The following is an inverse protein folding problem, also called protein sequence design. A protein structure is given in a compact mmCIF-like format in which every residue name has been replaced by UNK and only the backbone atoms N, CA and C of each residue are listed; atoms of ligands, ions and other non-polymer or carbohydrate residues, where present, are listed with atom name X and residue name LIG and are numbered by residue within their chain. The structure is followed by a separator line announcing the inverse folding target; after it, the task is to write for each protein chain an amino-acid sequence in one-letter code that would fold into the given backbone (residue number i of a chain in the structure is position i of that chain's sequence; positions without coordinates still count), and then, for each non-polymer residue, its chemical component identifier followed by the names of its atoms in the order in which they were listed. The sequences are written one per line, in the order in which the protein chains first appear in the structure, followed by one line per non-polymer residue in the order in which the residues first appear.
data_IF_603043835858
#
_entry.id   IF_603043835858
#
_cell.length_a   1.000
_cell.length_b   1.000
_cell.length_c   1.000
_cell.angle_alpha   90.00
_cell.angle_beta   90.00
_cell.angle_gamma   90.00
#
_symmetry.space_group_name_H-M   'P 1'
#
loop_
_entity.id
_entity.type
_entity.pdbx_description
1 polymer ?
#
# COMPACT_ATOMS: atom_id res chain seq x y z
N UNK A 1 -5.93 -7.32 -14.63
CA UNK A 1 -4.29 -7.09 -15.23
C UNK A 1 -4.00 -8.49 -15.63
N UNK A 2 -2.91 -9.04 -16.37
CA UNK A 2 -2.25 -10.23 -16.43
C UNK A 2 -0.99 -9.79 -15.43
N UNK A 3 0.08 -10.84 -15.14
CA UNK A 3 1.04 -10.85 -14.41
C UNK A 3 1.96 -10.21 -15.09
N UNK A 4 1.84 -10.10 -16.23
CA UNK A 4 3.09 -9.35 -16.90
C UNK A 4 3.16 -7.83 -16.79
N UNK A 5 1.55 -7.65 -16.47
CA UNK A 5 1.44 -6.05 -16.32
C UNK A 5 1.84 -5.50 -15.22
N UNK A 6 1.45 -6.61 -14.33
CA UNK A 6 1.02 -5.85 -12.64
C UNK A 6 2.67 -6.02 -12.61
N UNK A 7 3.67 -6.78 -13.23
CA UNK A 7 5.15 -6.79 -12.73
C UNK A 7 5.37 -5.86 -13.17
N UNK A 8 5.11 -5.15 -14.83
CA UNK A 8 5.90 -3.76 -14.64
C UNK A 8 5.35 -2.67 -14.32
N UNK A 9 4.00 -3.06 -13.71
CA UNK A 9 3.34 -1.64 -13.08
C UNK A 9 3.92 -1.42 -12.04
N UNK A 10 4.49 -2.55 -11.24
CA UNK A 10 4.92 -2.24 -10.09
C UNK A 10 6.32 -2.16 -10.23
N UNK A 11 7.24 -2.43 -11.11
CA UNK A 11 8.62 -2.39 -11.05
C UNK A 11 8.93 -0.76 -11.68
N UNK A 12 8.04 0.11 -12.27
CA UNK A 12 8.10 1.20 -13.14
C UNK A 12 7.13 1.77 -11.95
N UNK A 13 6.08 2.13 -10.92
CA UNK A 13 5.72 3.28 -10.50
C UNK A 13 5.93 2.89 -8.72
N UNK A 14 6.02 1.46 -8.45
CA UNK A 14 5.82 1.12 -7.01
C UNK A 14 6.99 0.60 -6.44
N UNK A 15 8.30 0.32 -7.18
CA UNK A 15 9.24 -0.63 -6.87
C UNK A 15 10.45 0.32 -5.75
N UNK A 16 10.42 1.71 -6.24
CA UNK A 16 11.14 2.63 -5.71
C UNK A 16 10.28 2.90 -4.22
N UNK A 17 8.94 2.91 -4.07
CA UNK A 17 8.58 3.86 -3.47
C UNK A 17 8.14 2.95 -1.98
N UNK A 18 8.39 1.20 -2.57
CA UNK A 18 8.17 -0.13 -1.52
C UNK A 18 9.28 -0.06 -0.79
N UNK A 19 10.36 0.60 -1.92
CA UNK A 19 11.87 0.03 -1.18
C UNK A 19 11.96 -1.84 -1.32
N UNK A 20 11.51 -2.81 -2.49
CA UNK A 20 11.47 -3.89 -2.52
C UNK A 20 11.16 -4.47 -3.66
N UNK A 21 11.50 -5.47 -4.38
CA UNK A 21 11.75 -6.24 -5.44
C UNK A 21 9.79 -6.57 -5.53
N UNK A 22 9.46 -6.77 -7.11
CA UNK A 22 8.56 -7.44 -7.00
C UNK A 22 8.04 -8.90 -6.70
N UNK A 23 8.93 -9.67 -6.69
CA UNK A 23 9.20 -11.11 -6.52
C UNK A 23 9.29 -10.90 -4.61
N UNK A 24 9.25 -10.48 -4.06
CA UNK A 24 9.05 -10.26 -2.71
C UNK A 24 7.86 -9.70 -2.23
N UNK A 25 7.24 -8.71 -2.97
CA UNK A 25 6.19 -8.63 -3.21
C UNK A 25 4.92 -9.43 -3.34
N UNK A 26 5.06 -10.14 -4.37
CA UNK A 26 4.48 -10.98 -4.88
C UNK A 26 4.28 -12.27 -3.81
N UNK A 27 4.81 -12.84 -2.32
CA UNK A 27 5.07 -13.69 -1.96
C UNK A 27 4.34 -13.19 -0.62
N UNK A 28 4.13 -12.18 -0.45
CA UNK A 28 2.76 -11.65 0.36
C UNK A 28 1.77 -11.21 0.12
N UNK A 29 1.87 -11.00 -1.35
CA UNK A 29 0.53 -9.96 -1.85
C UNK A 29 -0.62 -10.78 -2.12
N UNK A 30 -1.63 -10.54 -1.71
CA UNK A 30 -3.32 -10.90 -2.02
C UNK A 30 -3.42 -11.41 -2.98
N UNK A 31 -3.64 -13.07 -3.61
CA UNK A 31 -4.19 -13.33 -4.23
C UNK A 31 -5.62 -13.13 -4.95
N UNK A 32 -6.69 -12.86 -4.34
CA UNK A 32 -7.71 -12.41 -4.36
C UNK A 32 -8.86 -11.16 -3.85
N UNK A 33 -9.54 -10.95 -4.62
CA UNK A 33 -10.44 -9.13 -4.62
C UNK A 33 -10.77 -9.31 -2.88
N UNK A 34 -10.93 -10.57 -2.07
CA UNK A 34 -11.67 -10.31 -0.44
C UNK A 34 -10.21 -10.32 0.06
N UNK A 35 -9.15 -10.87 0.07
CA UNK A 35 -7.80 -10.67 -0.04
C UNK A 35 -7.13 -9.21 0.39
N UNK A 36 -7.08 -8.56 -1.22
CA UNK A 36 -6.98 -7.34 -1.30
C UNK A 36 -8.19 -6.15 -0.75
N UNK A 37 -8.73 -6.96 -0.67
CA UNK A 37 -9.95 -5.72 0.39
C UNK A 37 -9.59 -5.91 1.67
N UNK A 38 -9.36 -6.70 2.22
CA UNK A 38 -8.82 -7.22 3.32
C UNK A 38 -7.58 -6.13 4.21
N UNK A 39 -6.83 -6.21 3.14
CA UNK A 39 -5.35 -5.64 2.90
C UNK A 39 -5.43 -4.62 2.92
N UNK A 40 -6.14 -3.82 2.48
CA UNK A 40 -6.18 -2.43 2.36
C UNK A 40 -7.37 -2.22 3.53
N UNK A 41 -7.95 -2.51 3.97
CA UNK A 41 -8.68 -2.23 5.55
C UNK A 41 -7.46 -2.09 6.80
N UNK A 42 -6.30 -3.42 6.48
CA UNK A 42 -5.57 -3.07 7.50
C UNK A 42 -4.73 -1.61 7.02
N UNK A 43 -4.34 -1.56 6.21
CA UNK A 43 -3.64 -0.49 5.72
C UNK A 43 -4.37 0.82 6.38
N UNK A 44 -5.41 0.73 5.72
CA UNK A 44 -6.07 1.83 6.70
C UNK A 44 -6.32 2.51 7.89
N UNK A 45 -6.68 0.96 8.68
CA UNK A 45 -6.17 1.48 10.17
C UNK A 45 -4.53 1.40 10.54
N UNK A 46 -3.79 0.95 10.01
CA UNK A 46 -2.40 1.16 10.05
C UNK A 46 -2.61 3.00 10.07
N UNK A 47 -2.46 3.20 8.50
CA UNK A 47 -2.22 5.11 8.81
C UNK A 47 -3.85 5.24 9.64
N UNK A 48 -4.38 5.06 9.91
CA UNK A 48 -4.75 5.72 11.08
C UNK A 48 -4.55 5.59 12.34
N UNK A 49 -3.94 4.90 12.73
CA UNK A 49 -3.12 3.70 14.02
C UNK A 49 -1.76 5.01 14.59
N UNK A 50 -1.29 5.40 12.79
CA UNK A 50 -0.03 5.87 13.32
C UNK A 50 0.09 7.23 13.18
N UNK A 51 -1.52 8.23 12.84
CA UNK A 51 -1.74 9.38 12.68
C UNK A 51 -1.32 10.02 13.42
N UNK A 52 -1.67 9.99 14.75
CA UNK A 52 -1.80 10.94 16.01
C UNK A 52 -0.41 10.77 16.88
N UNK A 53 0.28 9.61 16.05
CA UNK A 53 1.93 9.44 16.65
C UNK A 53 2.76 10.16 15.63
N UNK A 54 2.35 10.65 13.91
CA UNK A 54 3.25 11.28 13.27
C UNK A 54 2.91 12.67 13.06
N UNK A 55 1.31 13.11 13.02
CA UNK A 55 1.36 14.38 13.58
C UNK A 55 1.91 15.03 14.74
N UNK A 56 1.87 13.98 15.82
CA UNK A 56 2.92 14.99 16.83
C UNK A 56 4.49 14.61 17.06
N UNK A 57 4.88 13.98 15.76
CA UNK A 57 6.34 13.60 15.54
C UNK A 57 7.16 14.97 14.64
N UNK A 58 8.35 15.21 15.78
CA UNK A 58 9.13 15.91 15.00
C UNK A 58 10.39 15.72 14.36
N UNK A 59 11.30 16.26 13.57
CA UNK A 59 12.62 15.78 13.16
C UNK A 59 12.67 14.61 12.29
N UNK A 60 13.94 13.80 12.48
CA UNK A 60 13.77 12.54 11.80
C UNK A 60 12.62 11.46 12.29
N UNK A 61 12.34 11.50 13.66
CA UNK A 61 10.81 10.64 13.61
C UNK A 61 9.83 10.96 12.44
N UNK A 62 9.84 12.27 12.81
CA UNK A 62 8.53 12.23 11.64
C UNK A 62 8.71 12.10 10.35
N UNK A 63 9.87 12.12 9.76
CA UNK A 63 10.65 11.78 8.07
C UNK A 63 10.40 9.84 8.16
N UNK A 64 10.83 9.24 9.28
CA UNK A 64 10.48 7.87 9.34
C UNK A 64 9.11 7.98 9.51
N UNK A 65 8.10 8.32 9.85
CA UNK A 65 6.85 7.41 10.13
C UNK A 65 6.15 8.00 8.51
N UNK A 66 6.75 9.80 7.79
CA UNK A 66 6.19 10.03 6.47
C UNK A 66 6.42 8.79 5.99
N UNK A 67 7.87 8.13 5.29
CA UNK A 67 8.13 6.72 5.00
C UNK A 67 7.35 6.00 5.17
N UNK A 68 7.25 5.81 6.32
CA UNK A 68 6.20 4.36 6.13
C UNK A 68 5.12 4.50 6.12
N UNK A 69 4.14 5.57 6.25
CA UNK A 69 2.68 5.97 5.34
C UNK A 69 3.15 6.46 4.12
N UNK A 70 3.72 6.75 3.57
CA UNK A 70 4.00 6.68 2.15
C UNK A 70 4.11 5.25 1.45
N UNK A 71 5.03 4.13 1.98
CA UNK A 71 4.90 2.98 1.69
C UNK A 71 3.67 1.84 1.76
N UNK A 72 2.80 2.37 2.73
CA UNK A 72 1.54 2.04 3.17
C UNK A 72 0.52 2.42 2.19
N UNK A 73 0.51 3.65 1.78
CA UNK A 73 -0.54 4.19 0.70
C UNK A 73 0.00 3.50 -0.75
N UNK A 74 1.57 3.53 -1.40
CA UNK A 74 1.44 2.88 -2.13
C UNK A 74 1.49 1.72 -2.31
N UNK A 75 1.39 0.84 -1.48
CA UNK A 75 0.84 -0.52 -1.04
C UNK A 75 -0.87 -0.58 -1.56
N UNK A 76 -1.27 0.25 -0.61
CA UNK A 76 -2.92 0.57 -0.93
C UNK A 76 -2.94 0.83 -2.31
N UNK A 77 -2.50 1.75 -3.25
CA UNK A 77 -2.51 2.35 -4.77
C UNK A 77 -2.53 0.71 -5.53
N UNK A 78 -1.48 0.48 -5.70
CA UNK A 78 -1.02 -0.90 -6.11
C UNK A 78 -2.00 -2.13 -6.06
N UNK A 79 -2.68 -2.43 -4.82
CA UNK A 79 -3.92 -3.24 -4.51
C UNK A 79 -4.52 -2.56 -5.52
N UNK A 80 -5.23 -1.21 -5.49
CA UNK A 80 -6.58 -0.46 -5.73
C UNK A 80 -6.53 -0.67 -7.54
N UNK A 81 -5.48 -0.82 -8.33
CA UNK A 81 -5.31 -0.74 -9.81
C UNK A 81 -5.11 -1.99 -10.05
N UNK A 82 -4.50 -3.22 -9.50
CA UNK A 82 -4.16 -4.42 -9.60
C UNK A 82 -6.07 -5.14 -9.78
N UNK A 83 -6.59 -5.23 -8.81
CA UNK A 83 -7.71 -5.56 -8.49
C UNK A 83 -9.09 -4.65 -9.02
N UNK A 84 -8.54 -3.19 -8.89
CA UNK A 84 -9.40 -2.57 -9.68
C UNK A 84 -11.15 -2.30 -8.29
N UNK A 85 -10.29 -2.27 -7.13
CA UNK A 85 -11.24 -1.68 -6.02
C UNK A 85 -12.19 -0.71 -6.21
N UNK A 86 -13.00 -0.69 -6.43
CA UNK A 86 -14.00 0.82 -6.47
C UNK A 86 -13.01 1.32 -5.05
N UNK A 87 -13.28 3.36 -4.80
CA UNK A 87 -12.83 3.79 -3.83
C UNK A 87 -14.52 3.96 -3.36
N UNK A 88 -15.66 3.56 -3.98
CA UNK A 88 -16.73 3.69 -3.39
C UNK A 88 -17.69 2.71 -2.69
N UNK A 89 -16.88 1.61 -2.45
CA UNK A 89 -17.07 0.86 -1.37
C UNK A 89 -16.92 1.31 0.12
N UNK A 90 -16.57 2.25 0.16
CA UNK A 90 -16.54 3.27 1.07
C UNK A 90 -17.74 3.67 1.69
N UNK A 91 -18.51 2.54 2.07
CA UNK A 91 -19.90 2.64 2.93
C UNK A 91 -19.46 2.44 4.47
N UNK A 92 -18.78 3.76 4.67
CA UNK A 92 -18.22 4.21 6.69
C UNK A 92 -19.85 4.64 7.18
#
# INVERSE_FOLDING_TARGET
MDQEDIQNLFDDKYEEALGMPYSQWQAQAPQTEDQAYARCIEIDRELNRTYDEWFEATGDRKDQLQDYRDKLKAEYDLLEEIFHLEPNDRNW
#
